data_IF_333015670474
#
_entry.id   IF_333015670474
#
_cell.length_a   1.000
_cell.length_b   1.000
_cell.length_c   1.000
_cell.angle_alpha   90.00
_cell.angle_beta   90.00
_cell.angle_gamma   90.00
#
_symmetry.space_group_name_H-M   'P 1'
#
loop_
_entity.id
_entity.type
_entity.pdbx_description
1 polymer ?
#
# COMPACT_ATOMS: atom_id res chain seq x y z
N UNK A 1 -26.97 -42.64 -33.91
CA UNK A 1 -27.89 -41.20 -33.91
C UNK A 1 -27.04 -40.20 -32.43
N UNK A 2 -27.10 -38.66 -32.80
CA UNK A 2 -26.78 -38.12 -32.30
C UNK A 2 -28.33 -37.25 -31.08
N UNK A 3 -27.68 -36.57 -30.08
CA UNK A 3 -28.40 -35.50 -29.34
C UNK A 3 -27.53 -35.68 -28.30
N UNK A 4 -26.86 -34.19 -28.16
CA UNK A 4 -26.76 -32.98 -27.57
C UNK A 4 -26.87 -32.83 -25.85
N UNK A 5 -26.01 -31.90 -26.06
CA UNK A 5 -25.66 -30.78 -24.43
C UNK A 5 -27.00 -29.98 -24.39
N UNK A 6 -27.34 -29.61 -22.78
CA UNK A 6 -27.81 -28.30 -22.47
C UNK A 6 -27.18 -28.14 -20.89
N UNK A 7 -27.08 -26.55 -21.17
CA UNK A 7 -26.24 -25.82 -20.12
C UNK A 7 -28.01 -25.33 -18.84
N UNK A 8 -28.27 -24.70 -17.82
CA UNK A 8 -28.94 -24.25 -17.19
C UNK A 8 -28.68 -22.19 -17.35
N UNK A 9 -29.71 -21.49 -17.42
CA UNK A 9 -29.37 -20.41 -17.16
C UNK A 9 -30.30 -19.87 -16.38
N UNK A 10 -30.57 -18.63 -15.49
CA UNK A 10 -31.79 -18.40 -14.64
C UNK A 10 -32.05 -16.53 -15.08
N UNK A 11 -32.95 -16.43 -14.90
CA UNK A 11 -33.17 -14.89 -15.59
C UNK A 11 -33.82 -14.29 -13.84
N UNK A 12 -33.46 -12.65 -14.22
CA UNK A 12 -33.69 -11.45 -13.22
C UNK A 12 -35.36 -11.46 -12.87
N UNK A 13 -35.43 -10.74 -11.82
CA UNK A 13 -36.86 -10.06 -12.07
C UNK A 13 -36.44 -9.18 -10.61
N UNK A 14 -37.02 -8.01 -10.84
CA UNK A 14 -36.93 -6.33 -10.06
C UNK A 14 -38.52 -6.14 -9.48
N UNK A 15 -38.38 -5.67 -8.51
CA UNK A 15 -39.73 -4.29 -7.60
C UNK A 15 -39.67 -4.02 -6.37
N UNK A 16 -39.33 -3.00 -6.07
CA UNK A 16 -40.32 -1.70 -5.80
C UNK A 16 -41.79 -2.14 -4.92
N UNK A 17 -42.27 -1.06 -4.28
CA UNK A 17 -41.73 0.21 -3.22
C UNK A 17 -43.08 0.15 -1.95
N UNK A 18 -42.62 0.80 -1.57
CA UNK A 18 -43.40 1.65 -0.53
C UNK A 18 -45.08 1.23 0.50
N UNK A 19 -45.52 1.46 1.57
CA UNK A 19 -45.91 2.55 1.90
C UNK A 19 -46.01 2.66 3.18
N UNK A 20 -45.91 3.71 4.07
CA UNK A 20 -46.64 4.39 5.20
C UNK A 20 -46.74 3.35 6.82
N UNK A 21 -46.95 4.23 7.86
CA UNK A 21 -47.37 3.81 9.12
C UNK A 21 -48.58 4.68 9.54
N UNK A 22 -49.11 4.27 10.74
CA UNK A 22 -50.00 4.71 11.71
C UNK A 22 -49.52 4.19 13.23
N UNK A 23 -50.10 4.72 14.20
CA UNK A 23 -49.72 4.96 15.79
C UNK A 23 -50.64 4.46 15.81
N UNK A 24 -50.84 3.97 18.03
CA UNK A 24 -51.72 4.34 18.93
C UNK A 24 -51.00 2.83 20.04
N UNK A 25 -50.81 2.91 21.34
CA UNK A 25 -50.75 4.52 21.96
C UNK A 25 -49.73 3.90 23.79
N UNK A 26 -49.13 5.03 24.20
CA UNK A 26 -48.93 5.04 25.51
C UNK A 26 -48.40 3.40 26.38
N UNK A 27 -47.41 3.81 26.82
CA UNK A 27 -46.96 2.93 28.27
C UNK A 27 -45.76 3.38 28.60
N UNK A 28 -45.44 4.08 29.61
CA UNK A 28 -43.51 4.70 30.47
C UNK A 28 -43.10 3.77 30.97
N UNK A 29 -41.24 3.02 30.29
CA UNK A 29 -40.52 3.08 31.32
C UNK A 29 -39.19 3.44 30.91
N UNK A 30 -38.32 4.21 31.62
CA UNK A 30 -37.15 5.08 30.58
C UNK A 30 -35.95 3.75 30.72
N UNK A 31 -35.28 4.06 29.44
CA UNK A 31 -33.54 3.85 29.25
C UNK A 31 -33.04 2.47 28.56
N UNK A 32 -32.04 2.41 28.01
CA UNK A 32 -31.26 1.43 27.20
C UNK A 32 -30.69 0.62 26.99
N UNK A 33 -31.32 -0.23 26.11
CA UNK A 33 -30.94 -1.52 25.69
C UNK A 33 -29.47 -1.99 25.92
N UNK A 34 -29.34 -3.16 26.90
CA UNK A 34 -28.01 -3.46 27.17
C UNK A 34 -27.77 -4.80 26.12
N UNK A 35 -26.24 -4.34 25.53
CA UNK A 35 -25.97 -5.10 24.20
C UNK A 35 -24.24 -5.94 25.12
N UNK A 36 -24.46 -6.77 25.44
CA UNK A 36 -23.18 -7.60 25.98
C UNK A 36 -22.65 -8.64 24.93
N UNK A 37 -22.34 -8.83 23.81
CA UNK A 37 -20.41 -9.49 24.30
C UNK A 37 -20.75 -10.92 24.20
N UNK A 38 -19.68 -11.86 24.03
CA UNK A 38 -18.82 -11.35 23.13
C UNK A 38 -18.08 -12.73 22.19
N UNK A 39 -16.88 -12.72 21.82
CA UNK A 39 -16.04 -14.12 21.42
C UNK A 39 -16.34 -13.92 19.61
N UNK A 40 -15.05 -14.12 19.20
CA UNK A 40 -13.85 -13.90 18.64
C UNK A 40 -13.78 -14.22 17.51
N UNK A 41 -12.48 -14.01 16.81
CA UNK A 41 -11.31 -13.60 16.92
C UNK A 41 -11.08 -12.61 15.93
N UNK A 42 -10.49 -10.90 15.64
CA UNK A 42 -10.55 -10.18 14.95
C UNK A 42 -8.47 -10.16 14.80
N UNK A 43 -7.98 -11.46 14.62
CA UNK A 43 -6.64 -10.88 14.37
C UNK A 43 -6.49 -9.89 13.42
N UNK A 44 -5.49 -9.39 13.85
CA UNK A 44 -4.96 -8.35 12.77
C UNK A 44 -4.33 -9.02 11.34
N UNK A 45 -4.91 -8.59 10.23
CA UNK A 45 -5.14 -8.60 8.85
C UNK A 45 -5.80 -7.77 8.31
N UNK A 46 -5.88 -7.23 6.96
CA UNK A 46 -5.32 -6.12 6.51
C UNK A 46 -6.18 -5.13 6.39
N UNK A 47 -6.31 -4.73 7.71
CA UNK A 47 -7.76 -3.64 7.78
C UNK A 47 -7.09 -2.30 7.19
N UNK A 48 -5.78 -1.66 7.47
CA UNK A 48 -5.59 -0.89 5.99
C UNK A 48 -5.69 -0.41 4.42
N UNK A 49 -5.64 -2.35 4.12
CA UNK A 49 -6.09 -2.27 2.85
C UNK A 49 -7.58 -2.56 2.71
N UNK A 50 -8.38 -3.39 3.98
CA UNK A 50 -10.16 -3.00 3.95
C UNK A 50 -10.54 -1.87 3.67
N UNK A 51 -10.42 -0.63 4.44
CA UNK A 51 -11.45 1.03 4.05
C UNK A 51 -10.25 1.24 2.88
N UNK A 52 -8.83 1.39 2.84
CA UNK A 52 -8.63 1.83 1.17
C UNK A 52 -8.94 1.08 0.34
N UNK A 53 -8.79 -0.39 -0.12
CA UNK A 53 -9.47 -1.12 -1.15
C UNK A 53 -10.91 -1.13 -1.55
N UNK A 54 -11.65 -0.94 0.11
CA UNK A 54 -12.98 -0.52 -0.10
C UNK A 54 -13.24 0.93 -1.27
N UNK A 55 -11.94 1.67 -0.67
CA UNK A 55 -12.47 3.29 -1.76
C UNK A 55 -11.40 3.19 -3.07
N UNK A 56 -10.22 2.54 -3.16
CA UNK A 56 -9.86 2.24 -4.29
C UNK A 56 -10.42 1.13 -5.04
N UNK A 57 -11.69 0.20 -4.35
CA UNK A 57 -12.64 -0.39 -5.72
C UNK A 57 -13.12 0.26 -6.35
N UNK A 58 -13.39 1.41 -5.73
CA UNK A 58 -14.48 2.15 -7.20
C UNK A 58 -13.92 3.23 -7.61
N UNK A 59 -12.24 3.32 -7.54
CA UNK A 59 -11.45 3.69 -8.21
C UNK A 59 -10.78 2.39 -9.19
N UNK A 60 -11.70 1.65 -10.19
CA UNK A 60 -11.51 0.60 -10.34
C UNK A 60 -10.71 0.62 -12.02
N UNK A 61 -10.26 1.78 -12.37
CA UNK A 61 -9.61 1.90 -13.44
C UNK A 61 -9.01 3.51 -13.12
N UNK A 62 -7.77 3.43 -12.70
CA UNK A 62 -6.65 4.87 -12.70
C UNK A 62 -6.28 4.31 -14.04
N UNK A 63 -6.46 4.81 -15.02
CA UNK A 63 -6.50 5.18 -16.40
C UNK A 63 -4.86 5.85 -16.24
N UNK A 64 -3.64 5.98 -16.03
CA UNK A 64 -2.60 6.30 -15.98
C UNK A 64 -1.69 7.07 -16.89
N UNK A 65 -2.67 7.07 -18.00
CA UNK A 65 -2.13 7.85 -19.22
C UNK A 65 -2.43 9.68 -19.58
N UNK A 66 -3.33 9.94 -18.19
CA UNK A 66 -3.49 11.23 -18.15
C UNK A 66 -3.07 12.24 -17.06
N UNK A 67 -2.69 11.18 -15.64
CA UNK A 67 -2.44 11.96 -14.19
C UNK A 67 -0.74 12.44 -14.38
N UNK A 68 -0.60 13.63 -14.08
CA UNK A 68 0.39 14.36 -14.21
C UNK A 68 1.46 13.36 -12.66
N UNK A 69 3.35 13.39 -13.23
CA UNK A 69 3.89 13.21 -12.60
C UNK A 69 4.58 13.97 -11.09
N UNK A 70 3.78 15.57 -11.27
CA UNK A 70 4.41 16.63 -10.78
C UNK A 70 3.25 17.23 -10.27
N UNK A 71 4.01 18.18 -9.17
CA UNK A 71 2.75 19.26 -8.64
C UNK A 71 3.65 20.31 -8.24
N UNK A 72 3.49 21.51 -9.23
CA UNK A 72 4.10 22.96 -8.98
C UNK A 72 3.47 23.64 -7.67
N UNK A 73 4.28 24.37 -7.30
CA UNK A 73 4.63 25.58 -6.04
C UNK A 73 3.03 25.99 -6.63
N UNK A 74 2.26 26.79 -5.68
CA UNK A 74 1.16 27.18 -5.71
C UNK A 74 0.00 26.39 -6.12
N UNK A 75 -0.08 25.44 -5.54
CA UNK A 75 -0.94 24.08 -5.95
C UNK A 75 -1.31 22.89 -4.91
N UNK A 76 -3.05 22.94 -4.77
CA UNK A 76 -2.88 21.55 -4.31
C UNK A 76 -3.74 20.72 -4.34
N UNK A 77 -3.92 19.45 -3.66
CA UNK A 77 -4.75 18.17 -4.15
C UNK A 77 -5.31 17.97 -2.73
N UNK A 78 -6.67 17.45 -2.86
CA UNK A 78 -7.80 17.31 -2.19
C UNK A 78 -8.30 16.13 -1.66
N UNK A 79 -8.89 15.24 -1.03
CA UNK A 79 -9.22 13.75 -0.62
C UNK A 79 -10.82 13.51 -1.56
N UNK A 80 -11.56 15.11 -1.24
CA UNK A 80 -12.89 15.07 -1.74
C UNK A 80 -12.71 15.08 -3.83
N UNK A 81 -11.98 15.82 -4.46
CA UNK A 81 -11.72 16.19 -5.56
C UNK A 81 -10.82 14.84 -6.57
N UNK A 82 -11.98 14.39 -7.69
CA UNK A 82 -11.47 13.24 -8.38
C UNK A 82 -10.29 13.16 -9.62
N UNK A 83 -9.44 14.56 -9.14
CA UNK A 83 -8.02 14.58 -9.26
C UNK A 83 -7.01 14.79 -8.08
N UNK A 84 -7.36 13.49 -7.32
CA UNK A 84 -6.59 13.61 -5.47
C UNK A 84 -4.93 13.01 -5.39
N UNK A 85 -4.60 13.36 -6.89
CA UNK A 85 -2.86 12.79 -6.51
C UNK A 85 -2.25 13.28 -7.53
N UNK A 86 -0.72 12.82 -7.93
CA UNK A 86 0.11 12.55 -8.67
C UNK A 86 0.87 11.21 -8.67
N UNK A 87 0.75 10.77 -9.72
CA UNK A 87 1.73 9.32 -10.68
C UNK A 87 3.11 9.47 -11.23
N UNK A 88 3.48 8.40 -10.57
CA UNK A 88 4.74 8.35 -10.94
C UNK A 88 4.86 7.35 -12.34
N UNK A 89 5.82 7.69 -13.44
CA UNK A 89 5.92 7.37 -14.83
C UNK A 89 5.72 6.33 -15.42
N UNK A 90 5.85 5.03 -13.84
CA UNK A 90 5.96 3.56 -14.69
C UNK A 90 4.43 3.36 -14.04
N UNK A 91 3.46 4.41 -13.37
CA UNK A 91 2.35 3.66 -13.07
C UNK A 91 2.51 2.87 -11.56
N UNK A 92 3.34 3.18 -11.08
CA UNK A 92 3.88 1.86 -9.81
C UNK A 92 3.88 2.41 -8.68
N UNK A 93 3.62 4.14 -8.64
CA UNK A 93 3.76 4.95 -6.84
C UNK A 93 2.51 6.46 -7.81
N UNK A 94 1.92 5.96 -6.66
CA UNK A 94 0.66 7.53 -6.08
C UNK A 94 0.98 8.09 -4.90
N UNK A 95 1.47 9.57 -5.07
CA UNK A 95 1.23 10.29 -4.01
C UNK A 95 -0.27 11.29 -3.97
N UNK A 96 -0.38 10.33 -2.72
CA UNK A 96 -2.44 10.72 -3.24
C UNK A 96 -2.68 11.34 -1.52
N UNK A 97 -3.87 12.76 -1.83
CA UNK A 97 -4.67 13.13 -0.33
C UNK A 97 -5.61 11.39 0.02
N UNK A 98 -5.33 11.83 1.46
CA UNK A 98 -6.36 10.14 2.08
C UNK A 98 -7.05 11.30 3.51
N UNK A 99 -8.18 10.32 3.84
CA UNK A 99 -8.87 11.45 4.83
C UNK A 99 -7.87 11.02 6.37
N UNK A 100 -7.51 12.25 6.89
CA UNK A 100 -6.26 12.37 7.84
C UNK A 100 -5.26 12.29 7.38
N UNK A 101 -4.72 11.75 6.32
CA UNK A 101 -3.65 11.65 5.66
C UNK A 101 -3.23 12.11 4.70
N UNK A 102 -1.73 12.34 4.31
CA UNK A 102 -1.12 12.40 2.85
C UNK A 102 -0.09 10.99 2.75
N UNK A 103 -0.59 10.17 2.30
CA UNK A 103 0.27 9.02 1.47
C UNK A 103 0.57 8.77 0.06
N UNK A 104 2.24 8.10 0.21
CA UNK A 104 3.02 7.49 -0.67
C UNK A 104 2.88 5.80 -1.51
N UNK A 105 1.69 5.86 -2.41
CA UNK A 105 1.22 4.30 -2.10
C UNK A 105 2.14 3.43 -3.00
N UNK A 106 2.44 2.55 -3.15
CA UNK A 106 3.13 1.81 -4.22
C UNK A 106 2.11 0.48 -4.46
N UNK A 107 2.07 1.23 -6.19
CA UNK A 107 0.90 0.01 -6.51
C UNK A 107 1.22 -1.49 -7.12
N UNK A 108 0.77 -2.68 -6.44
CA UNK A 108 1.19 -3.70 -6.72
C UNK A 108 0.15 -4.76 -7.83
N UNK A 109 0.30 -4.80 -8.76
CA UNK A 109 -0.67 -5.11 -10.03
C UNK A 109 -1.11 -6.88 -10.11
N UNK A 110 -1.85 -7.62 -9.91
CA UNK A 110 -1.83 -8.82 -9.90
C UNK A 110 -2.49 -9.32 -11.12
N UNK A 111 -1.91 -9.66 -12.82
CA UNK A 111 -2.80 -9.47 -13.60
C UNK A 111 -4.05 -10.31 -13.79
N UNK A 112 -4.17 -11.70 -12.88
CA UNK A 112 -5.17 -12.39 -12.65
C UNK A 112 -5.68 -12.40 -11.61
N UNK A 113 -5.79 -11.66 -11.12
CA UNK A 113 -6.76 -11.17 -9.62
C UNK A 113 -8.10 -11.48 -9.74
N UNK A 114 -8.93 -11.28 -10.77
CA UNK A 114 -10.04 -11.29 -11.00
C UNK A 114 -10.78 -10.18 -10.07
N UNK A 115 -11.41 -10.27 -8.98
CA UNK A 115 -12.18 -9.45 -7.73
C UNK A 115 -11.17 -9.42 -6.39
N UNK A 116 -9.51 -9.96 -6.67
CA UNK A 116 -9.00 -9.84 -5.69
C UNK A 116 -8.46 -8.34 -5.95
N UNK A 117 -8.09 -7.37 -5.43
CA UNK A 117 -7.74 -5.91 -6.22
C UNK A 117 -6.12 -5.75 -6.02
N UNK A 118 -5.53 -5.51 -6.99
CA UNK A 118 -4.04 -4.69 -6.52
C UNK A 118 -4.02 -4.56 -5.29
N UNK A 119 -2.64 -4.20 -4.74
CA UNK A 119 -2.59 -3.76 -3.67
C UNK A 119 -1.83 -2.73 -3.69
N UNK A 120 -1.81 -2.01 -2.36
CA UNK A 120 -1.54 -0.92 -2.61
C UNK A 120 -0.92 -0.84 -1.00
N UNK A 121 0.73 -0.12 -0.70
CA UNK A 121 1.23 -0.35 0.10
C UNK A 121 2.09 1.03 0.65
N UNK A 122 1.67 1.20 1.54
CA UNK A 122 1.85 2.73 2.00
C UNK A 122 3.43 2.94 2.53
N UNK A 123 4.25 2.95 1.43
CA UNK A 123 5.63 3.25 2.12
C UNK A 123 6.01 4.28 1.95
N UNK A 124 5.22 5.78 2.73
CA UNK A 124 5.27 6.63 3.58
C UNK A 124 4.00 7.24 3.86
N UNK A 125 3.91 7.85 5.15
CA UNK A 125 2.35 8.68 5.45
C UNK A 125 2.64 9.54 6.30
N UNK A 126 2.02 10.61 6.51
CA UNK A 126 2.13 11.48 7.67
C UNK A 126 1.01 11.88 7.43
N UNK A 127 -0.01 11.49 9.17
CA UNK A 127 -1.38 11.39 9.02
C UNK A 127 -1.26 11.71 10.68
N UNK A 128 -2.84 12.11 11.09
CA UNK A 128 -3.66 12.44 12.39
C UNK A 128 -4.60 11.17 12.38
N UNK A 129 -4.65 10.64 13.51
CA UNK A 129 -5.31 9.33 13.60
C UNK A 129 -6.64 9.75 14.52
N UNK A 130 -7.05 11.59 14.92
CA UNK A 130 -7.76 12.35 15.27
C UNK A 130 -8.95 12.54 14.62
N UNK A 131 -8.20 12.66 13.04
CA UNK A 131 -9.31 13.65 11.83
C UNK A 131 -10.22 12.42 11.42
N UNK A 132 -11.13 12.93 11.16
CA UNK A 132 -12.71 12.15 10.74
C UNK A 132 -12.03 11.35 9.12
N UNK A 133 -12.75 10.08 8.96
CA UNK A 133 -12.33 9.22 7.85
C UNK A 133 -13.21 10.24 6.65
N UNK A 134 -13.88 10.92 6.50
CA UNK A 134 -14.46 11.55 5.70
C UNK A 134 -14.16 13.39 6.17
N UNK A 135 -13.35 13.53 6.92
CA UNK A 135 -12.74 15.04 6.63
C UNK A 135 -11.89 15.26 5.35
N UNK A 136 -12.31 15.95 4.04
CA UNK A 136 -11.71 16.70 2.89
C UNK A 136 -10.13 17.18 3.64
N UNK A 137 -9.51 16.18 3.45
CA UNK A 137 -7.74 16.30 3.87
C UNK A 137 -7.48 17.01 2.65
N UNK A 138 -6.13 18.31 2.82
CA UNK A 138 -5.61 19.15 1.42
C UNK A 138 -4.04 18.46 1.73
N UNK A 139 -3.49 18.39 0.89
CA UNK A 139 -2.10 18.32 0.24
C UNK A 139 -1.57 19.90 -0.27
N UNK A 140 -1.76 20.99 0.17
CA UNK A 140 -0.85 22.20 0.27
C UNK A 140 0.57 22.46 -0.30
N UNK A 141 1.08 22.22 -1.39
CA UNK A 141 2.48 23.12 -1.53
C UNK A 141 2.30 24.73 -2.60
N UNK A 142 2.88 25.10 -1.19
CA UNK A 142 2.18 26.67 -1.28
C UNK A 142 3.24 27.45 -2.17
N UNK A 143 3.47 28.63 -2.54
CA UNK A 143 4.13 29.31 -3.54
C UNK A 143 5.34 29.85 -2.65
N UNK A 144 5.83 29.70 -1.41
CA UNK A 144 6.69 29.92 -0.44
C UNK A 144 7.64 28.55 -0.48
N UNK A 145 7.13 27.35 -1.08
CA UNK A 145 7.85 26.45 -0.96
C UNK A 145 7.99 25.12 -0.45
N UNK A 146 6.57 25.70 1.06
CA UNK A 146 6.41 24.70 2.29
C UNK A 146 5.47 23.40 1.47
N UNK A 147 5.52 22.60 1.90
CA UNK A 147 4.57 21.39 1.38
C UNK A 147 4.19 20.87 2.84
N UNK A 148 2.26 21.03 2.94
CA UNK A 148 1.81 20.59 4.26
C UNK A 148 0.45 19.58 3.72
N UNK A 149 0.59 18.54 4.52
CA UNK A 149 -1.34 17.92 4.79
C UNK A 149 -1.65 19.11 6.19
N UNK A 150 -3.19 18.89 5.52
CA UNK A 150 -4.17 19.71 6.85
C UNK A 150 -5.45 19.02 6.86
N UNK A 151 -6.27 19.06 7.26
CA UNK A 151 -7.81 18.77 7.68
C UNK A 151 -8.06 20.04 6.56
N UNK A 152 -9.48 19.06 6.19
CA UNK A 152 -10.55 20.16 5.52
C UNK A 152 -10.40 21.29 6.05
N UNK A 153 -10.68 21.73 7.40
CA UNK A 153 -10.63 22.78 8.52
C UNK A 153 -9.44 23.68 8.22
N UNK A 154 -8.54 23.40 7.37
CA UNK A 154 -6.86 24.17 7.63
C UNK A 154 -6.32 23.86 8.68
N UNK A 155 -6.32 22.81 9.79
CA UNK A 155 -5.72 22.25 11.03
C UNK A 155 -4.40 22.16 10.46
N UNK A 156 -3.15 21.99 10.78
CA UNK A 156 -1.75 21.56 10.17
C UNK A 156 -1.61 19.97 10.77
N UNK A 157 -1.79 18.90 9.89
CA UNK A 157 -1.05 17.62 10.22
C UNK A 157 0.07 17.49 10.14
N UNK A 158 1.02 17.98 8.78
CA UNK A 158 2.46 17.92 9.05
C UNK A 158 2.54 18.82 7.69
N UNK A 159 4.14 19.55 7.96
CA UNK A 159 4.48 19.93 6.57
C UNK A 159 6.01 19.28 6.83
N UNK A 160 6.74 19.69 5.27
CA UNK A 160 7.96 19.66 5.05
C UNK A 160 9.31 20.23 5.59
N UNK A 161 8.30 21.60 6.28
CA UNK A 161 9.48 22.79 6.65
C UNK A 161 10.54 23.04 5.79
N UNK A 162 9.87 23.58 4.52
CA UNK A 162 10.70 24.31 3.58
C UNK A 162 10.29 25.53 2.56
N UNK A 163 9.21 26.23 3.28
CA UNK A 163 8.86 27.63 3.53
C UNK A 163 10.15 28.01 3.49
N UNK A 164 10.29 29.07 2.31
CA UNK A 164 11.66 30.29 1.73
C UNK A 164 12.78 29.73 1.32
N UNK A 165 12.87 28.47 1.16
CA UNK A 165 14.14 27.36 0.65
C UNK A 165 14.02 27.39 -0.83
N UNK A 166 12.96 28.04 -1.36
CA UNK A 166 13.31 27.96 -3.04
C UNK A 166 12.73 26.55 -3.81
N UNK A 167 11.45 26.08 -2.46
CA UNK A 167 10.84 24.79 -3.40
C UNK A 167 10.32 25.34 -5.01
N UNK A 168 9.55 24.41 -5.89
CA UNK A 168 8.92 25.14 -7.10
C UNK A 168 8.81 23.79 -7.40
N UNK A 169 8.69 22.54 -7.31
CA UNK A 169 8.19 21.41 -8.12
C UNK A 169 8.28 20.13 -7.23
N UNK A 170 7.82 19.53 -7.07
CA UNK A 170 7.65 18.24 -6.73
C UNK A 170 6.91 16.80 -6.97
N UNK A 171 7.97 16.00 -7.31
CA UNK A 171 7.77 14.88 -7.89
C UNK A 171 8.11 13.60 -7.68
N UNK A 172 6.70 12.85 -7.91
CA UNK A 172 7.14 11.39 -7.41
C UNK A 172 7.61 10.70 -8.52
N UNK A 173 8.96 9.76 -8.23
CA UNK A 173 10.04 8.90 -9.15
C UNK A 173 9.43 7.61 -9.51
N UNK A 174 10.11 6.86 -10.27
CA UNK A 174 9.72 5.54 -10.52
C UNK A 174 10.43 4.64 -9.66
N UNK A 175 10.96 5.08 -8.52
CA UNK A 175 11.91 4.36 -7.68
C UNK A 175 10.40 4.38 -6.33
N UNK A 176 9.61 5.19 -6.21
CA UNK A 176 8.48 5.63 -4.94
C UNK A 176 8.63 6.78 -4.13
N UNK A 177 10.54 7.41 -4.33
CA UNK A 177 11.22 8.69 -3.71
C UNK A 177 9.97 10.37 -4.87
N UNK A 178 9.28 10.54 -3.28
CA UNK A 178 8.62 12.07 -3.55
C UNK A 178 9.81 12.85 -3.39
N UNK A 179 10.13 13.62 -4.44
CA UNK A 179 11.29 15.08 -4.64
C UNK A 179 10.98 16.43 -4.96
N UNK A 180 11.21 17.17 -3.71
CA UNK A 180 10.84 18.31 -3.98
C UNK A 180 11.97 19.45 -4.93
N UNK A 181 12.23 20.28 -5.82
CA UNK A 181 13.11 20.74 -6.28
C UNK A 181 12.54 22.18 -6.58
N UNK A 182 14.60 22.70 -6.46
CA UNK A 182 13.99 24.37 -7.14
C UNK A 182 14.01 24.20 -8.34
N UNK A 183 13.60 25.60 -9.03
CA UNK A 183 13.65 25.71 -10.59
C UNK A 183 14.44 25.57 -11.54
N UNK A 184 16.11 25.68 -10.47
CA UNK A 184 17.19 24.87 -10.94
C UNK A 184 17.45 23.60 -10.89
N UNK A 185 16.92 22.95 -10.12
CA UNK A 185 16.18 21.44 -10.48
C UNK A 185 17.72 20.86 -8.80
N UNK A 186 18.11 21.78 -8.04
CA UNK A 186 18.49 21.28 -7.14
C UNK A 186 17.41 20.61 -5.86
N UNK A 187 17.69 19.91 -5.37
CA UNK A 187 16.77 19.15 -4.47
C UNK A 187 16.73 19.99 -2.92
N UNK A 188 15.45 20.61 -2.93
CA UNK A 188 14.80 20.93 -1.19
C UNK A 188 14.37 20.33 -0.36
N UNK A 189 14.05 19.02 -0.69
CA UNK A 189 13.29 17.51 0.11
C UNK A 189 12.99 16.56 0.03
N UNK A 190 13.12 15.36 0.26
CA UNK A 190 12.88 13.92 -0.26
C UNK A 190 11.99 13.82 0.77
N UNK A 191 10.77 12.89 0.67
CA UNK A 191 10.15 11.87 1.50
C UNK A 191 11.56 10.29 2.14
N UNK A 192 12.41 10.18 0.99
CA UNK A 192 13.21 8.96 1.07
C UNK A 192 12.41 7.63 1.07
N UNK A 193 11.07 7.79 0.71
CA UNK A 193 10.70 6.68 0.71
C UNK A 193 10.89 5.40 -0.65
N UNK A 194 10.49 4.07 -0.83
CA UNK A 194 11.37 3.56 -1.77
C UNK A 194 9.92 2.21 -1.97
N UNK A 195 10.07 1.25 -2.72
CA UNK A 195 8.99 -0.19 -2.45
C UNK A 195 9.29 -0.80 -1.13
N UNK A 196 8.09 -1.20 -1.10
CA UNK A 196 7.91 -2.07 0.55
C UNK A 196 7.74 -3.26 -0.34
N UNK A 197 7.32 -3.88 -1.03
CA UNK A 197 6.81 -4.88 -1.90
C UNK A 197 7.27 -5.26 -3.08
N UNK A 198 7.59 -6.60 -3.49
CA UNK A 198 7.26 -6.93 -4.85
C UNK A 198 6.57 -8.12 -5.33
N UNK A 199 6.01 -7.76 -6.56
CA UNK A 199 5.43 -9.48 -7.36
C UNK A 199 6.25 -9.70 -7.89
N UNK A 200 5.91 -10.94 -8.53
CA UNK A 200 5.75 -12.13 -8.51
C UNK A 200 6.64 -11.60 -10.42
N UNK A 201 7.78 -12.28 -10.69
CA UNK A 201 8.42 -11.82 -12.18
C UNK A 201 9.13 -10.50 -11.71
N UNK A 202 9.31 -10.35 -10.94
CA UNK A 202 10.07 -8.89 -10.59
C UNK A 202 11.55 -8.95 -9.70
N UNK A 203 12.45 -8.36 -10.08
CA UNK A 203 13.99 -8.61 -9.45
C UNK A 203 14.28 -7.09 -8.22
N UNK A 204 15.04 -7.67 -7.36
CA UNK A 204 15.50 -6.60 -6.24
C UNK A 204 16.98 -6.77 -6.62
N UNK A 205 17.64 -5.65 -7.27
CA UNK A 205 19.18 -5.40 -7.99
C UNK A 205 19.84 -5.31 -7.04
N UNK A 206 21.08 -6.01 -7.19
CA UNK A 206 22.29 -5.88 -6.28
C UNK A 206 22.64 -4.69 -5.80
N UNK A 207 22.63 -4.11 -4.62
CA UNK A 207 22.53 -2.94 -3.74
C UNK A 207 21.77 -2.24 -3.64
N UNK A 208 20.17 -3.13 -3.65
CA UNK A 208 18.74 -2.33 -3.61
C UNK A 208 18.15 -3.23 -2.09
N UNK A 209 17.23 -2.60 -1.66
CA UNK A 209 16.45 -2.55 -0.48
C UNK A 209 15.19 -2.67 -0.85
N UNK A 210 14.39 -3.20 0.13
CA UNK A 210 12.91 -3.24 -0.22
C UNK A 210 12.82 -2.02 1.77
N UNK A 211 11.74 -1.40 2.16
CA UNK A 211 11.69 -1.00 3.47
C UNK A 211 10.26 -0.58 3.61
N UNK A 212 9.71 -1.07 5.11
CA UNK A 212 8.65 -0.86 5.56
C UNK A 212 8.77 0.07 7.08
N UNK A 213 8.20 1.15 6.82
CA UNK A 213 7.99 1.79 7.88
C UNK A 213 7.19 1.98 8.79
N UNK A 214 6.53 1.17 10.09
CA UNK A 214 5.78 1.16 10.44
C UNK A 214 5.49 2.03 11.65
N UNK A 215 4.33 2.77 11.45
CA UNK A 215 4.41 4.29 12.68
C UNK A 215 3.61 3.35 13.69
N UNK A 216 3.33 3.87 14.71
CA UNK A 216 2.41 3.27 16.15
C UNK A 216 1.56 3.50 15.89
N UNK A 217 0.63 2.59 15.72
CA UNK A 217 -0.90 2.28 15.40
C UNK A 217 -1.72 1.05 16.57
N UNK A 218 -2.51 1.72 17.61
CA UNK A 218 -3.31 0.80 18.72
C UNK A 218 -2.01 0.11 19.46
N UNK A 219 -0.74 0.79 19.58
CA UNK A 219 -0.11 0.35 20.59
C UNK A 219 1.38 -0.93 20.32
N UNK A 220 0.98 -1.21 19.22
CA UNK A 220 1.89 -1.92 18.43
C UNK A 220 3.30 -1.47 18.46
N UNK A 221 3.13 -0.28 18.78
CA UNK A 221 4.86 0.01 18.32
C UNK A 221 5.25 0.28 17.46
N UNK A 222 6.58 1.31 17.21
CA UNK A 222 6.81 2.08 15.49
C UNK A 222 7.98 1.13 15.40
N UNK A 223 8.06 0.01 14.33
CA UNK A 223 9.47 -0.44 13.82
C UNK A 223 9.43 -0.33 12.56
N UNK A 224 11.13 -0.24 11.92
CA UNK A 224 11.64 -0.47 10.40
C UNK A 224 11.53 -1.47 10.40
N UNK A 225 11.28 -2.23 9.12
CA UNK A 225 11.91 -3.64 8.30
C UNK A 225 12.32 -3.32 6.84
N UNK A 226 13.20 -4.09 6.45
CA UNK A 226 14.25 -3.93 5.40
C UNK A 226 14.34 -5.61 4.51
N UNK A 227 14.07 -5.61 3.61
CA UNK A 227 14.75 -6.81 2.91
C UNK A 227 15.94 -6.38 2.05
N UNK A 228 17.05 -6.39 1.96
CA UNK A 228 17.97 -5.99 1.85
C UNK A 228 19.38 -6.68 0.96
N UNK A 229 19.33 -6.54 -0.54
CA UNK A 229 20.20 -7.84 -1.66
C UNK A 229 21.37 -6.47 -1.60
N UNK A 230 22.06 -7.06 -0.57
CA UNK A 230 23.62 -6.46 -0.64
C UNK A 230 24.90 -6.61 -1.87
N UNK A 231 25.68 -5.92 -2.37
CA UNK A 231 26.58 -6.07 -3.12
C UNK A 231 27.77 -7.26 -2.89
N UNK A 232 27.87 -8.06 -2.02
CA UNK A 232 28.12 -8.92 -1.72
C UNK A 232 27.83 -10.07 -2.29
N UNK A 233 26.39 -10.33 -2.17
CA UNK A 233 25.48 -11.01 -3.00
C UNK A 233 24.85 -11.64 -1.52
N UNK A 234 24.90 -11.21 -0.63
CA UNK A 234 23.62 -11.67 0.68
C UNK A 234 22.74 -11.06 0.80
N UNK A 235 21.56 -12.09 0.67
CA UNK A 235 19.90 -11.31 0.69
C UNK A 235 19.90 -11.56 2.35
N UNK A 236 19.52 -10.32 3.10
CA UNK A 236 19.10 -10.55 4.28
C UNK A 236 17.96 -9.63 4.66
N UNK A 237 17.32 -10.16 5.92
CA UNK A 237 16.03 -9.20 6.28
C UNK A 237 16.31 -8.59 7.63
N UNK A 238 15.84 -7.26 8.28
CA UNK A 238 16.41 -6.66 9.40
C UNK A 238 14.92 -6.00 9.82
N UNK A 239 15.13 -5.66 10.72
CA UNK A 239 13.70 -4.96 11.80
C UNK A 239 14.78 -4.36 13.13
N UNK A 240 14.44 -2.85 13.09
CA UNK A 240 14.95 -2.06 13.46
C UNK A 240 16.33 -1.97 13.41
N UNK A 241 17.24 -1.80 11.87
CA UNK A 241 18.51 -2.01 11.56
C UNK A 241 19.38 -3.37 12.17
N UNK A 242 18.31 -3.97 12.62
CA UNK A 242 18.78 -5.45 13.17
C UNK A 242 19.16 -6.92 12.06
N UNK A 243 19.76 -7.09 11.60
CA UNK A 243 19.71 -8.39 10.91
C UNK A 243 18.54 -9.51 11.75
N UNK A 244 17.64 -9.66 11.37
CA UNK A 244 17.19 -10.96 11.91
C UNK A 244 16.93 -12.53 10.87
N UNK A 245 17.04 -12.33 9.81
CA UNK A 245 17.36 -13.30 9.25
C UNK A 245 18.30 -13.08 7.65
N UNK A 246 18.82 -13.96 6.91
CA UNK A 246 20.10 -13.62 6.13
C UNK A 246 20.47 -15.25 5.19
N UNK A 247 20.12 -14.96 3.80
CA UNK A 247 20.30 -16.30 2.84
C UNK A 247 22.02 -16.50 3.16
N UNK A 248 23.02 -15.93 3.35
CA UNK A 248 24.61 -15.98 3.70
C UNK A 248 25.09 -16.53 2.70
N UNK A 249 24.37 -16.06 1.50
CA UNK A 249 25.02 -15.85 -0.27
C UNK A 249 26.50 -15.41 -0.27
N UNK A 250 27.64 -15.55 -0.74
CA UNK A 250 28.37 -14.46 -1.35
C UNK A 250 28.94 -14.75 -2.48
N UNK A 251 28.42 -14.25 -3.42
CA UNK A 251 28.47 -14.04 -5.05
C UNK A 251 28.51 -12.79 -5.39
N UNK A 252 29.71 -11.78 -5.58
CA UNK A 252 29.37 -10.40 -5.91
C UNK A 252 28.48 -10.21 -6.86
N UNK A 253 27.25 -9.25 -7.10
CA UNK A 253 26.46 -8.94 -8.84
C UNK A 253 25.57 -9.85 -8.08
N UNK A 254 25.74 -10.65 -7.35
CA UNK A 254 23.60 -11.71 -7.28
C UNK A 254 22.77 -10.77 -7.36
N UNK A 255 21.51 -10.56 -7.48
CA UNK A 255 20.47 -10.19 -7.33
C UNK A 255 19.31 -11.32 -6.31
N UNK A 256 18.23 -10.44 -6.41
CA UNK A 256 17.23 -11.13 -5.49
C UNK A 256 16.19 -11.30 -6.83
N UNK A 257 15.08 -12.01 -6.74
CA UNK A 257 13.98 -12.01 -7.81
C UNK A 257 12.91 -13.22 -6.93
N UNK A 258 11.51 -12.63 -7.09
CA UNK A 258 10.38 -13.36 -6.83
C UNK A 258 9.67 -14.20 -8.44
N UNK A 259 9.64 -15.66 -8.04
CA UNK A 259 9.63 -15.78 -9.11
C UNK A 259 8.11 -15.73 -9.46
N UNK A 260 7.74 -16.47 -10.88
CA UNK A 260 6.35 -16.78 -11.18
C UNK A 260 5.56 -18.17 -10.43
N UNK A 261 6.33 -18.97 -9.99
CA UNK A 261 5.98 -20.23 -9.01
C UNK A 261 6.06 -19.86 -7.44
N UNK A 262 5.92 -18.48 -6.75
CA UNK A 262 6.36 -17.61 -5.32
C UNK A 262 7.42 -17.74 -5.00
N UNK A 263 8.99 -18.46 -5.42
CA UNK A 263 9.61 -18.25 -5.08
C UNK A 263 10.66 -16.98 -4.60
N UNK A 264 11.74 -16.61 -3.42
CA UNK A 264 11.93 -15.53 -3.60
C UNK A 264 13.55 -16.02 -3.77
N UNK A 265 14.45 -16.14 -4.37
CA UNK A 265 15.68 -16.37 -5.46
C UNK A 265 16.96 -15.64 -4.84
N UNK A 266 18.21 -16.27 -5.19
CA UNK A 266 19.59 -15.34 -4.83
C UNK A 266 19.92 -16.14 -6.28
N UNK A 267 19.97 -15.44 -7.24
CA UNK A 267 20.23 -15.70 -8.66
C UNK A 267 22.05 -14.77 -8.76
N UNK A 268 23.34 -15.66 -9.28
CA UNK A 268 24.27 -15.29 -9.25
C UNK A 268 24.62 -14.29 -11.00
N UNK A 269 25.28 -13.71 -10.81
CA UNK A 269 25.38 -12.57 -12.46
C UNK A 269 25.54 -13.78 -13.79
N UNK A 270 26.13 -15.07 -13.21
CA UNK A 270 25.86 -16.22 -14.20
C UNK A 270 24.57 -17.27 -14.56
N UNK A 271 23.42 -16.61 -13.76
CA UNK A 271 21.84 -17.09 -14.16
C UNK A 271 21.89 -17.83 -12.93
N UNK A 272 22.96 -18.35 -12.33
CA UNK A 272 22.45 -19.68 -11.38
C UNK A 272 22.23 -19.19 -10.16
N UNK A 273 20.71 -20.15 -10.02
CA UNK A 273 20.45 -19.93 -8.47
C UNK A 273 21.01 -20.71 -7.36
N UNK A 274 22.01 -19.26 -6.55
CA UNK A 274 22.80 -19.54 -5.60
C UNK A 274 22.01 -19.97 -3.84
N UNK A 275 20.61 -19.30 -3.81
CA UNK A 275 19.45 -19.21 -2.65
C UNK A 275 18.02 -19.44 -3.38
N UNK A 276 17.32 -20.25 -2.93
CA UNK A 276 15.82 -20.33 -3.20
C UNK A 276 15.00 -20.70 -1.26
N UNK A 277 14.07 -19.83 -1.41
CA UNK A 277 13.17 -20.08 -0.29
C UNK A 277 12.46 -21.87 -0.36
N UNK A 278 12.45 -21.88 -1.55
CA UNK A 278 11.84 -23.33 -1.88
C UNK A 278 10.76 -23.92 -1.13
N UNK A 279 9.75 -22.49 -1.44
CA UNK A 279 8.24 -22.94 -1.19
C UNK A 279 7.54 -23.46 -2.49
N UNK A 280 6.79 -23.73 -2.62
CA UNK A 280 5.54 -23.76 -3.61
C UNK A 280 4.25 -23.16 -4.00
N UNK A 281 3.39 -23.75 -4.75
CA UNK A 281 2.19 -23.18 -4.87
C UNK A 281 2.05 -21.83 -5.19
N UNK A 282 2.83 -21.02 -5.61
CA UNK A 282 2.70 -19.09 -5.98
C UNK A 282 2.00 -19.59 -7.28
N UNK A 283 1.57 -18.33 -7.69
CA UNK A 283 1.20 -17.72 -9.25
C UNK A 283 2.02 -16.25 -9.84
N UNK A 284 1.57 -15.88 -10.74
CA UNK A 284 1.63 -14.04 -11.14
C UNK A 284 0.98 -13.44 -9.97
N UNK A 285 -0.09 -14.06 -9.44
CA UNK A 285 -0.58 -13.39 -8.42
C UNK A 285 0.04 -13.01 -7.18
N UNK A 286 1.51 -13.62 -7.05
CA UNK A 286 2.40 -13.64 -5.83
C UNK A 286 3.06 -12.40 -5.27
N UNK A 287 2.83 -11.89 -4.23
CA UNK A 287 3.71 -10.48 -4.08
C UNK A 287 4.44 -10.82 -2.84
N UNK A 288 5.76 -9.94 -2.32
CA UNK A 288 6.40 -10.01 -1.20
C UNK A 288 6.26 -8.97 -0.53
N UNK A 289 5.57 -8.98 0.48
CA UNK A 289 5.59 -7.66 1.77
C UNK A 289 6.88 -7.91 2.81
N UNK A 290 7.25 -6.66 3.08
CA UNK A 290 8.22 -6.15 3.91
C UNK A 290 7.83 -5.70 5.02
N UNK A 291 6.53 -5.52 5.15
CA UNK A 291 5.93 -5.33 6.53
C UNK A 291 5.45 -6.33 7.27
N UNK A 292 4.54 -7.16 6.57
CA UNK A 292 4.51 -8.83 7.29
C UNK A 292 5.55 -9.30 7.13
N UNK A 293 6.93 -9.11 6.35
CA UNK A 293 7.91 -10.20 6.02
C UNK A 293 7.40 -11.54 5.57
N UNK A 294 6.44 -11.48 4.59
CA UNK A 294 5.73 -12.78 4.38
C UNK A 294 5.93 -12.97 2.56
N UNK A 295 5.56 -14.07 1.63
CA UNK A 295 5.09 -14.35 0.25
C UNK A 295 3.80 -14.43 0.45
N UNK A 296 2.79 -13.88 -0.34
CA UNK A 296 1.52 -14.02 -0.32
C UNK A 296 1.17 -14.44 -1.26
N UNK A 297 0.12 -15.20 -1.84
CA UNK A 297 -0.86 -15.03 -2.70
C UNK A 297 -2.01 -14.45 -3.11
N UNK A 298 -2.60 -13.13 -3.55
CA UNK A 298 -3.75 -12.39 -4.10
C UNK A 298 -4.62 -13.39 -4.35
N UNK A 299 -5.58 -13.84 -3.09
CA UNK A 299 -6.55 -14.54 -3.41
C UNK A 299 -7.82 -14.14 -2.27
N UNK A 300 -8.61 -15.02 -2.21
CA UNK A 300 -9.41 -14.97 -1.19
C UNK A 300 -9.24 -15.12 -0.12
N UNK A 301 -8.53 -15.52 0.30
CA UNK A 301 -7.85 -16.47 1.60
C UNK A 301 -6.44 -15.78 1.67
N UNK A 302 -5.87 -14.53 0.99
CA UNK A 302 -4.25 -14.04 0.85
C UNK A 302 -3.48 -15.09 1.33
N UNK A 303 -3.49 -16.33 0.63
CA UNK A 303 -2.79 -17.04 1.10
C UNK A 303 -0.90 -16.71 1.63
N UNK A 304 -0.46 -16.60 2.50
CA UNK A 304 0.97 -16.82 3.06
C UNK A 304 1.25 -18.04 2.59
N UNK A 305 2.52 -17.76 2.04
CA UNK A 305 2.66 -19.60 1.21
C UNK A 305 4.69 -19.60 1.59
N UNK A 306 5.25 -18.84 2.15
CA UNK A 306 6.26 -18.30 2.51
C UNK A 306 6.20 -17.28 3.69
N UNK A 307 7.03 -17.18 5.03
CA UNK A 307 7.62 -16.49 5.84
C UNK A 307 9.20 -16.33 5.77
N UNK A 308 9.44 -14.79 6.44
CA UNK A 308 10.87 -14.79 6.38
C UNK A 308 11.42 -15.38 8.09
N UNK A 309 12.21 -16.34 8.20
CA UNK A 309 12.40 -17.18 9.38
C UNK A 309 12.58 -16.34 10.26
N UNK A 310 12.10 -16.36 11.15
CA UNK A 310 12.19 -15.93 12.53
C UNK A 310 11.24 -14.41 13.28
N UNK A 311 10.06 -14.33 11.86
CA UNK A 311 9.36 -13.33 11.91
C UNK A 311 8.15 -12.98 12.03
N UNK A 312 7.85 -14.48 12.90
CA UNK A 312 6.93 -15.27 13.65
C UNK A 312 5.91 -14.56 14.43
N UNK A 313 6.33 -13.48 15.43
CA UNK A 313 5.85 -12.25 15.95
C UNK A 313 5.78 -11.04 15.27
N UNK A 314 6.03 -10.94 13.97
CA UNK A 314 4.70 -10.02 13.06
C UNK A 314 3.31 -10.37 12.77
N UNK A 315 2.99 -9.44 13.37
CA UNK A 315 1.43 -9.93 12.71
C UNK A 315 1.03 -9.96 11.42
N UNK A 316 -0.35 -10.88 11.10
CA UNK A 316 -0.54 -10.90 9.55
C UNK A 316 -1.45 -9.27 9.31
#
# INVERSE_FOLDING_TARGET
MRTTTRRPTLKTVLSTTTVAAALVSTGCVTAAASASASTGVSHFTPARATALSQRIGAAKELDSSTVPSTLTACNNIHADNPTYWISSANGRYDFVADHGAGVILQLVQFPSAGAYSNEAFGTWSAFDNNVSKDDNTSISFYCNGDLAIRTGAGGLIWNSNTAGKGGKTLTINNSGNLVMTTAAGAVVWQSGSRADGIQANSVLPSGQYLHYNQISYNGQGSYNSSLSMYTNGNLAYSINGKTVWQTNTKVPGSHAALTTSGQLMVISPAGKAVWSSRNGYGSINTGFDTGAAVIQVANSAQTIIWRVPGTDFIPN
#
